data_IF_194967340117
#
_entry.id   IF_194967340117
#
_cell.length_a   1.000
_cell.length_b   1.000
_cell.length_c   1.000
_cell.angle_alpha   90.00
_cell.angle_beta   90.00
_cell.angle_gamma   90.00
#
_symmetry.space_group_name_H-M   'P 1'
#
loop_
_entity.id
_entity.type
_entity.pdbx_description
1 polymer ?
#
# COMPACT_ATOMS: atom_id res chain seq x y z
N UNK A 1 20.10 -17.97 -13.94
CA UNK A 1 20.25 -17.23 -12.87
C UNK A 1 20.25 -17.45 -11.67
N UNK A 2 21.70 -17.69 -11.00
CA UNK A 2 22.21 -18.22 -10.11
C UNK A 2 21.31 -17.93 -8.66
N UNK A 3 21.48 -18.49 -7.70
CA UNK A 3 20.66 -18.34 -6.22
C UNK A 3 21.35 -17.15 -5.41
N UNK A 4 20.85 -15.69 -5.68
CA UNK A 4 21.40 -15.21 -4.48
C UNK A 4 21.05 -15.44 -3.08
N UNK A 5 22.37 -15.49 -2.59
CA UNK A 5 22.02 -16.25 -1.06
C UNK A 5 21.43 -15.06 -0.48
N UNK A 6 19.69 -15.25 -0.22
CA UNK A 6 18.96 -14.75 0.63
C UNK A 6 19.23 -14.89 1.99
N UNK A 7 19.40 -14.12 3.06
CA UNK A 7 19.74 -14.44 4.26
C UNK A 7 18.55 -14.08 5.13
N UNK A 8 17.20 -14.25 4.56
CA UNK A 8 16.03 -14.10 5.54
C UNK A 8 15.89 -12.78 6.06
N UNK A 9 15.95 -11.69 5.32
CA UNK A 9 16.13 -10.19 5.40
C UNK A 9 14.62 -9.46 5.10
N UNK A 10 14.01 -8.70 5.67
CA UNK A 10 12.40 -8.26 5.03
C UNK A 10 12.82 -7.98 3.39
N UNK A 11 13.46 -7.52 3.21
CA UNK A 11 13.78 -7.25 1.35
C UNK A 11 13.89 -9.10 0.68
N UNK A 12 14.08 -10.02 1.42
CA UNK A 12 13.99 -11.36 0.82
C UNK A 12 12.13 -11.54 0.67
N UNK A 13 12.19 -12.07 1.84
CA UNK A 13 10.60 -11.81 2.23
C UNK A 13 9.32 -11.13 1.34
N UNK A 14 10.05 -9.97 0.91
CA UNK A 14 9.15 -9.25 0.11
C UNK A 14 9.11 -9.75 -1.46
N UNK A 15 10.77 -9.86 -1.92
CA UNK A 15 10.80 -10.87 -3.13
C UNK A 15 10.16 -12.04 -3.42
N UNK A 16 10.32 -12.97 -2.03
CA UNK A 16 9.73 -14.31 -2.00
C UNK A 16 8.08 -13.87 -2.36
N UNK A 17 7.30 -12.78 -2.00
CA UNK A 17 5.92 -12.63 -2.17
C UNK A 17 5.82 -12.69 -3.51
N UNK A 18 6.49 -11.93 -3.99
CA UNK A 18 6.18 -10.92 -5.61
C UNK A 18 6.27 -12.34 -6.70
N UNK A 19 7.84 -13.10 -5.73
CA UNK A 19 7.95 -14.51 -6.47
C UNK A 19 6.92 -15.62 -6.83
N UNK A 20 6.03 -15.56 -5.64
CA UNK A 20 5.33 -16.66 -5.73
C UNK A 20 3.46 -16.36 -6.26
N UNK A 21 3.21 -15.16 -6.64
CA UNK A 21 2.18 -15.33 -7.48
C UNK A 21 2.42 -13.91 -8.19
N UNK A 22 1.83 -14.12 -9.62
CA UNK A 22 2.21 -12.47 -10.38
C UNK A 22 1.25 -11.07 -9.72
N UNK A 23 0.21 -11.64 -9.03
CA UNK A 23 -0.51 -10.80 -8.70
C UNK A 23 -0.04 -9.63 -7.38
N UNK A 24 0.78 -9.96 -6.57
CA UNK A 24 1.69 -9.66 -5.80
C UNK A 24 2.90 -8.44 -5.97
N UNK A 25 2.27 -7.39 -6.17
CA UNK A 25 3.12 -6.44 -6.45
C UNK A 25 3.77 -5.97 -5.17
N UNK A 26 3.51 -6.13 -3.97
CA UNK A 26 4.98 -5.68 -2.88
C UNK A 26 4.38 -6.52 -1.47
N UNK A 27 4.93 -6.55 -0.50
CA UNK A 27 4.51 -7.08 0.53
C UNK A 27 4.95 -6.28 2.10
N UNK A 28 4.21 -6.13 2.84
CA UNK A 28 4.55 -5.68 3.89
C UNK A 28 5.49 -7.42 4.89
N UNK A 29 6.72 -6.42 5.43
CA UNK A 29 7.55 -7.70 6.54
C UNK A 29 7.62 -6.90 7.91
N UNK A 30 6.75 -7.96 8.85
CA UNK A 30 6.95 -7.49 9.71
C UNK A 30 7.29 -8.53 11.45
N UNK A 31 9.01 -8.29 11.59
CA UNK A 31 9.43 -8.86 12.34
C UNK A 31 9.08 -8.75 13.57
N UNK A 32 9.23 -9.88 14.41
CA UNK A 32 8.84 -9.82 15.95
C UNK A 32 7.03 -9.50 16.05
N UNK A 33 6.19 -9.35 15.10
CA UNK A 33 4.61 -8.81 14.89
C UNK A 33 4.03 -10.32 15.99
N UNK A 34 4.20 -11.31 15.98
CA UNK A 34 3.88 -12.57 16.95
C UNK A 34 4.93 -12.74 18.06
N UNK A 35 5.97 -12.26 18.53
CA UNK A 35 6.65 -12.56 19.23
C UNK A 35 8.40 -12.57 18.96
N UNK A 36 9.13 -12.43 19.88
CA UNK A 36 11.08 -13.08 18.96
C UNK A 36 10.88 -13.98 18.22
N UNK A 37 11.50 -13.65 16.96
CA UNK A 37 12.14 -14.86 16.42
C UNK A 37 10.50 -14.98 14.87
N UNK A 38 10.01 -14.52 15.37
CA UNK A 38 9.01 -14.41 14.49
C UNK A 38 8.73 -13.64 12.83
N UNK A 39 8.44 -13.80 11.89
CA UNK A 39 7.70 -12.60 10.99
C UNK A 39 6.69 -13.10 10.52
N UNK A 40 5.98 -11.67 10.49
CA UNK A 40 4.69 -11.74 9.58
C UNK A 40 4.87 -10.96 8.45
N UNK A 41 4.15 -11.87 7.68
CA UNK A 41 4.08 -11.54 5.50
C UNK A 41 2.88 -11.20 5.10
N UNK A 42 2.38 -10.19 4.94
CA UNK A 42 1.20 -9.22 4.48
C UNK A 42 1.76 -9.30 3.01
N UNK A 43 1.49 -9.77 2.01
CA UNK A 43 1.31 -9.62 0.03
C UNK A 43 0.37 -8.49 0.05
N UNK A 44 0.65 -7.47 -0.89
CA UNK A 44 0.03 -6.45 -1.48
C UNK A 44 -0.34 -6.57 -2.89
N UNK A 45 -1.33 -6.29 -3.59
CA UNK A 45 -1.99 -7.13 -4.49
C UNK A 45 -2.58 -5.07 -5.56
N UNK A 46 -1.67 -4.95 -5.62
CA UNK A 46 -2.44 -3.04 -6.02
C UNK A 46 -3.27 -3.24 -6.87
N UNK A 47 -2.95 -3.88 -8.21
CA UNK A 47 -4.62 -4.14 -8.97
C UNK A 47 -5.50 -4.82 -8.44
N UNK A 48 -5.66 -5.41 -7.71
CA UNK A 48 -6.54 -5.77 -7.22
C UNK A 48 -7.82 -5.01 -6.14
N UNK A 49 -9.20 -5.50 -5.44
CA UNK A 49 -9.84 -4.68 -4.86
C UNK A 49 -9.51 -4.46 -3.84
N UNK A 50 -9.42 -2.91 -3.35
CA UNK A 50 -8.62 -2.69 -2.03
C UNK A 50 -7.25 -3.44 -1.63
N UNK A 51 -6.78 -3.29 -2.75
CA UNK A 51 -5.24 -3.76 -2.68
C UNK A 51 -4.68 -5.13 -1.78
N UNK A 52 -5.46 -5.95 -2.28
CA UNK A 52 -5.53 -7.33 -0.80
C UNK A 52 -5.34 -8.50 -2.07
N UNK A 53 -4.83 -9.44 -1.26
CA UNK A 53 -5.17 -10.96 -1.64
C UNK A 53 -5.79 -11.46 -1.61
N UNK A 54 -6.69 -12.31 -2.61
CA UNK A 54 -7.69 -13.44 -2.14
C UNK A 54 -6.82 -14.56 -1.42
N UNK A 55 -7.71 -15.78 -1.04
CA UNK A 55 -7.17 -16.58 -0.27
C UNK A 55 -6.38 -17.54 -1.56
N UNK A 56 -6.67 -17.62 -2.38
CA UNK A 56 -5.99 -18.35 -3.10
C UNK A 56 -4.61 -17.46 -3.30
N UNK A 57 -4.53 -16.54 -3.13
CA UNK A 57 -2.98 -15.76 -3.81
C UNK A 57 -2.01 -15.62 -1.86
N UNK A 58 -3.04 -16.03 -1.15
CA UNK A 58 -2.50 -16.02 0.29
C UNK A 58 -1.58 -17.42 0.02
N UNK A 59 -2.68 -18.37 -0.29
CA UNK A 59 -2.30 -19.91 -0.02
C UNK A 59 -1.35 -20.32 -1.13
N UNK A 60 -1.14 -19.53 -2.30
CA UNK A 60 -0.30 -19.77 -3.14
C UNK A 60 1.34 -19.20 -2.52
N UNK A 61 1.59 -17.85 -2.07
CA UNK A 61 2.38 -17.44 -1.08
C UNK A 61 3.25 -18.53 0.30
N UNK A 62 1.83 -19.12 0.84
CA UNK A 62 1.94 -19.74 1.75
C UNK A 62 2.92 -21.11 0.91
N UNK A 63 1.91 -21.62 0.23
CA UNK A 63 2.81 -22.89 -0.44
C UNK A 63 4.35 -22.64 -0.99
N UNK A 64 4.83 -21.91 -1.17
CA UNK A 64 5.95 -21.39 -2.15
C UNK A 64 6.98 -20.85 -1.26
N UNK A 65 6.58 -20.15 -0.11
CA UNK A 65 8.09 -19.75 1.14
C UNK A 65 8.90 -21.16 1.48
N UNK A 66 8.06 -22.09 1.74
CA UNK A 66 9.04 -23.52 2.57
C UNK A 66 10.37 -23.92 1.68
N UNK A 67 10.12 -23.13 0.22
CA UNK A 67 11.13 -23.57 -0.73
C UNK A 67 12.52 -22.98 -0.73
N UNK A 68 12.38 -21.39 0.10
CA UNK A 68 13.35 -20.18 -0.19
C UNK A 68 13.56 -19.80 0.97
N UNK A 69 12.41 -19.79 2.07
CA UNK A 69 13.33 -19.39 3.38
C UNK A 69 14.05 -20.26 4.11
N UNK A 70 14.59 -19.90 5.08
CA UNK A 70 15.19 -20.46 6.01
C UNK A 70 14.79 -21.40 7.06
N UNK A 71 14.89 -22.86 6.88
CA UNK A 71 14.18 -23.94 7.30
C UNK A 71 13.69 -23.66 8.85
N UNK A 72 14.53 -22.83 9.74
CA UNK A 72 14.79 -22.69 11.46
C UNK A 72 13.49 -21.03 11.21
N UNK A 73 12.88 -20.60 10.18
CA UNK A 73 12.02 -19.10 10.29
C UNK A 73 10.93 -19.79 10.54
N UNK A 74 10.50 -18.92 11.38
CA UNK A 74 9.03 -18.76 12.27
C UNK A 74 7.97 -17.97 11.39
N UNK A 75 7.64 -18.16 10.08
CA UNK A 75 6.70 -16.78 9.61
C UNK A 75 5.13 -17.48 9.09
N UNK A 76 4.37 -16.83 9.25
CA UNK A 76 3.11 -16.27 8.41
C UNK A 76 2.99 -15.65 7.83
N UNK A 77 1.67 -15.98 7.11
CA UNK A 77 1.10 -15.20 6.00
C UNK A 77 -0.35 -14.54 6.32
N UNK A 78 -0.42 -13.23 6.02
CA UNK A 78 -1.94 -13.04 6.48
C UNK A 78 -2.37 -11.95 5.31
N UNK A 79 -3.30 -11.58 5.19
CA UNK A 79 -3.42 -10.11 4.26
C UNK A 79 -3.35 -8.79 5.38
N UNK A 80 -3.35 -7.54 4.19
CA UNK A 80 -3.08 -6.59 4.78
C UNK A 80 -4.16 -5.84 5.51
N UNK A 81 -4.15 -5.00 6.45
CA UNK A 81 -5.20 -4.37 6.75
C UNK A 81 -5.12 -3.38 6.57
N UNK A 82 -6.81 -2.34 6.45
CA UNK A 82 -6.73 -1.55 5.38
C UNK A 82 -6.98 -0.13 6.29
N UNK A 83 -6.27 1.07 5.82
CA UNK A 83 -6.56 2.30 6.07
C UNK A 83 -7.82 3.19 5.23
N UNK A 84 -8.63 3.36 5.41
CA UNK A 84 -9.16 4.04 4.70
C UNK A 84 -9.09 5.60 4.00
N UNK A 85 -9.00 6.43 3.42
CA UNK A 85 -8.55 7.31 3.17
C UNK A 85 -9.77 8.11 2.67
N UNK A 86 -10.35 9.38 2.81
CA UNK A 86 -10.90 10.20 2.03
C UNK A 86 -10.29 11.37 2.15
N UNK A 87 -10.28 12.38 1.07
CA UNK A 87 -9.50 13.41 0.97
C UNK A 87 -10.84 14.41 0.55
N UNK A 88 -11.03 15.65 0.96
CA UNK A 88 -12.08 16.44 0.69
C UNK A 88 -11.38 17.74 -0.20
N UNK A 89 -11.93 18.39 -1.07
CA UNK A 89 -11.58 19.38 -1.91
C UNK A 89 -12.82 20.46 -1.91
N UNK A 90 -12.49 22.07 -1.73
CA UNK A 90 -13.07 22.44 -2.69
C UNK A 90 -12.10 23.25 -3.08
N UNK A 91 -13.02 23.57 -4.71
CA UNK A 91 -12.30 23.96 -6.32
C UNK A 91 -13.32 25.22 -6.65
N UNK A 92 -12.25 26.21 -7.09
CA UNK A 92 -13.09 27.34 -7.23
C UNK A 92 -13.89 27.05 -8.48
N UNK A 93 -15.27 27.99 -8.47
CA UNK A 93 -16.01 27.85 -9.22
C UNK A 93 -15.61 27.63 -11.22
N UNK A 94 -14.24 28.30 -11.52
CA UNK A 94 -14.02 28.42 -12.84
C UNK A 94 -13.35 27.03 -13.05
N UNK A 95 -12.56 26.33 -12.14
CA UNK A 95 -11.55 24.60 -12.31
C UNK A 95 -12.65 23.62 -11.81
N UNK A 96 -13.85 23.77 -11.40
CA UNK A 96 -14.64 22.79 -10.68
C UNK A 96 -15.59 22.14 -11.84
N UNK A 97 -14.79 21.43 -12.45
CA UNK A 97 -15.24 20.87 -13.48
C UNK A 97 -14.94 19.24 -13.54
N UNK A 98 -15.84 18.08 -14.12
CA UNK A 98 -15.86 16.76 -14.31
C UNK A 98 -14.50 16.14 -14.54
N UNK A 99 -13.67 16.84 -15.35
CA UNK A 99 -12.57 16.63 -15.61
C UNK A 99 -11.34 16.97 -14.76
N UNK A 100 -11.19 18.14 -13.95
CA UNK A 100 -10.36 18.63 -13.39
C UNK A 100 -10.50 17.68 -12.03
N UNK A 101 -12.33 17.21 -11.46
CA UNK A 101 -12.30 16.03 -10.40
C UNK A 101 -11.34 14.75 -10.81
N UNK A 102 -11.68 14.36 -12.25
CA UNK A 102 -11.33 12.98 -12.26
C UNK A 102 -9.80 12.88 -12.42
N UNK A 103 -9.24 14.20 -13.07
CA UNK A 103 -7.72 14.23 -12.79
C UNK A 103 -7.03 14.17 -11.51
N UNK A 104 -7.46 15.39 -10.69
CA UNK A 104 -7.44 15.13 -9.30
C UNK A 104 -7.30 13.73 -8.57
N UNK A 105 -8.67 13.21 -8.56
CA UNK A 105 -8.70 11.62 -8.01
C UNK A 105 -7.76 10.43 -8.73
N UNK A 106 -7.21 11.36 -9.93
CA UNK A 106 -6.79 9.95 -10.40
C UNK A 106 -5.10 10.26 -9.43
N UNK A 107 -4.78 11.71 -9.50
CA UNK A 107 -3.16 11.86 -9.37
C UNK A 107 -3.11 11.12 -7.67
N UNK A 108 -4.43 11.48 -6.81
CA UNK A 108 -4.60 10.88 -5.65
C UNK A 108 -4.58 9.46 -5.27
N UNK A 109 -4.83 8.84 -6.28
CA UNK A 109 -5.02 7.51 -6.55
C UNK A 109 -3.76 6.95 -6.27
N UNK A 110 -2.76 7.58 -7.57
CA UNK A 110 -1.23 7.07 -7.85
C UNK A 110 -0.63 7.56 -6.55
N UNK A 111 -0.82 8.56 -6.00
CA UNK A 111 0.26 8.98 -4.76
C UNK A 111 -0.12 7.90 -3.92
N UNK A 112 -1.52 7.37 -3.14
CA UNK A 112 -2.03 6.29 -1.87
C UNK A 112 -1.37 5.40 -2.77
N UNK A 113 -1.58 4.61 -4.01
CA UNK A 113 -1.06 3.26 -4.03
C UNK A 113 0.53 3.38 -4.05
N UNK A 114 1.24 4.64 -3.98
CA UNK A 114 2.64 4.62 -4.21
C UNK A 114 2.74 4.00 -2.72
N UNK A 115 1.97 4.28 -1.76
CA UNK A 115 2.19 4.12 -0.37
C UNK A 115 2.04 2.50 -0.30
N UNK A 116 2.69 1.61 0.35
CA UNK A 116 3.56 0.00 0.50
C UNK A 116 4.08 -0.37 1.57
N UNK A 117 4.98 0.88 2.31
CA UNK A 117 5.38 0.25 2.98
C UNK A 117 4.94 -0.03 5.10
N UNK A 118 5.47 -0.29 5.33
CA UNK A 118 5.35 -0.25 6.88
C UNK A 118 5.10 1.01 7.30
N UNK A 119 4.29 1.40 8.04
CA UNK A 119 3.86 2.56 9.11
C UNK A 119 3.86 4.07 8.19
N UNK A 120 3.79 4.12 7.04
CA UNK A 120 4.13 4.88 6.01
C UNK A 120 3.65 5.92 6.09
N UNK A 121 3.73 7.38 5.95
CA UNK A 121 2.75 8.37 6.20
C UNK A 121 2.33 8.79 5.01
N UNK A 122 1.04 8.90 4.83
CA UNK A 122 0.69 10.07 3.62
C UNK A 122 0.38 11.92 4.15
N UNK A 123 1.82 12.06 3.43
CA UNK A 123 1.96 13.57 3.71
C UNK A 123 1.03 14.46 3.09
N UNK A 124 0.69 15.70 3.72
CA UNK A 124 -0.17 17.07 3.54
C UNK A 124 0.16 17.51 2.08
N UNK A 125 1.64 17.51 2.16
CA UNK A 125 2.91 18.07 1.51
C UNK A 125 2.36 17.68 -0.36
N UNK A 126 2.23 15.86 0.10
CA UNK A 126 2.12 15.19 -1.34
C UNK A 126 0.94 14.83 -1.91
N UNK A 127 -0.03 15.21 -0.88
CA UNK A 127 -1.45 15.30 -1.09
C UNK A 127 -1.21 16.39 -1.81
N UNK A 128 -1.18 17.86 -1.94
CA UNK A 128 -1.40 19.09 -2.39
C UNK A 128 -0.33 19.09 -3.42
N UNK A 129 1.04 18.80 -3.81
CA UNK A 129 1.48 18.17 -5.05
C UNK A 129 0.53 17.46 -5.82
N UNK A 130 -0.40 16.39 -5.45
CA UNK A 130 -0.56 15.55 -6.54
C UNK A 130 -2.08 16.52 -6.96
N UNK A 131 -2.31 17.09 -6.34
CA UNK A 131 -3.75 18.23 -6.51
C UNK A 131 -3.38 19.47 -7.62
N UNK A 132 -1.96 19.87 -6.90
CA UNK A 132 -1.39 21.60 -8.15
C UNK A 132 -1.17 20.99 -8.98
N UNK A 133 -0.88 19.68 -9.59
CA UNK A 133 -0.56 19.54 -10.97
C UNK A 133 -1.74 19.29 -11.83
N UNK A 134 -2.87 19.69 -11.28
CA UNK A 134 -3.83 19.54 -12.22
C UNK A 134 -4.49 21.43 -12.38
N UNK A 135 -4.90 21.78 -10.73
CA UNK A 135 -4.84 23.10 -10.96
C UNK A 135 -4.27 23.81 -9.46
N UNK A 136 -4.31 25.02 -9.20
CA UNK A 136 -3.85 25.78 -8.28
C UNK A 136 -5.09 26.30 -7.64
N UNK A 137 -6.17 26.46 -7.82
CA UNK A 137 -7.36 27.16 -7.30
C UNK A 137 -8.14 25.63 -6.71
N UNK A 138 -7.64 25.35 -5.67
CA UNK A 138 -8.69 24.83 -4.73
C UNK A 138 -8.18 24.76 -3.01
N UNK A 139 -9.29 24.71 -1.83
CA UNK A 139 -8.73 24.54 -0.64
C UNK A 139 -8.96 22.74 -0.19
N UNK A 140 -7.45 22.31 0.17
CA UNK A 140 -7.62 20.93 0.72
C UNK A 140 -8.67 20.78 2.17
N UNK A 141 -9.86 20.74 2.15
CA UNK A 141 -10.94 20.56 3.67
C UNK A 141 -9.89 19.49 4.66
N UNK A 142 -10.08 18.08 4.25
CA UNK A 142 -9.34 17.33 4.75
C UNK A 142 -8.61 15.97 3.74
N UNK A 143 -7.44 15.51 4.46
CA UNK A 143 -6.83 15.71 5.84
C UNK A 143 -6.65 16.93 6.61
N UNK A 144 -6.42 17.49 7.85
CA UNK A 144 -5.89 18.30 7.92
C UNK A 144 -4.77 18.00 9.33
N UNK A 145 -4.03 16.73 8.94
CA UNK A 145 -3.19 16.35 9.35
C UNK A 145 -2.18 14.82 8.59
N UNK A 146 -0.92 15.11 8.51
CA UNK A 146 -0.18 13.55 7.59
C UNK A 146 -1.28 12.67 8.39
N UNK A 147 -1.41 11.98 7.52
CA UNK A 147 -1.68 10.20 8.27
C UNK A 147 -0.45 9.54 8.20
N UNK A 148 -0.68 8.52 9.21
CA UNK A 148 0.16 7.30 9.20
C UNK A 148 -0.26 5.65 9.23
N UNK A 149 -0.21 5.15 8.42
CA UNK A 149 -0.25 3.70 7.89
C UNK A 149 -0.40 3.34 9.43
N UNK A 150 -1.32 2.44 9.57
CA UNK A 150 -1.65 1.56 11.03
C UNK A 150 -0.36 0.10 10.69
N UNK A 151 0.05 -0.27 12.08
CA UNK A 151 1.10 -1.27 11.77
C UNK A 151 0.26 -2.34 10.99
N UNK A 152 0.69 -2.63 10.01
CA UNK A 152 0.44 -3.94 9.02
C UNK A 152 -0.49 -4.02 8.19
N UNK A 153 -1.14 -2.26 7.99
CA UNK A 153 -1.86 -1.91 7.15
C UNK A 153 -1.72 -1.16 6.51
N UNK A 154 -2.27 -0.98 4.95
CA UNK A 154 -1.95 -0.05 3.58
C UNK A 154 -3.10 0.96 3.62
N UNK A 155 -2.47 2.03 2.93
CA UNK A 155 -3.86 3.13 2.45
C UNK A 155 -4.36 2.41 1.37
N UNK A 156 -6.00 2.78 1.47
CA UNK A 156 -6.67 2.41 0.38
C UNK A 156 -7.91 3.82 0.32
N UNK A 157 -7.84 4.69 -0.93
CA UNK A 157 -8.34 5.83 -1.10
C UNK A 157 -9.86 5.66 -1.52
N UNK A 158 -10.44 5.77 -0.37
CA UNK A 158 -12.37 5.24 0.12
C UNK A 158 -12.66 6.19 -1.06
N UNK A 159 -12.88 7.65 -0.88
CA UNK A 159 -13.26 8.83 -2.02
C UNK A 159 -12.24 9.68 -1.75
N UNK A 160 -12.50 10.75 -3.31
CA UNK A 160 -12.25 11.87 -3.02
C UNK A 160 -13.61 12.47 -3.24
N UNK A 161 -13.49 13.54 -2.00
CA UNK A 161 -14.79 14.45 -2.16
C UNK A 161 -14.70 16.03 -2.92
N UNK A 162 -15.75 16.57 -3.40
CA UNK A 162 -15.83 17.98 -3.76
C UNK A 162 -17.35 18.73 -3.10
N UNK A 163 -16.47 19.74 -2.93
CA UNK A 163 -17.78 20.58 -1.49
C UNK A 163 -17.70 22.04 -2.96
#
# INVERSE_FOLDING_TARGET
MGPLYRSGKPADYRAWAMAAHPSVTGALVQPHALGPGTVLLRPICDGLTNRLPTTTILDAVSAYLPAVVPAVADWRVAAPLLDYVTITLALGASVDTSANRQAKTDFLAVLVLSKSAEQDVLLLAEIDVAVLSVTSDYVRVAPVANIVADAGAIFVLAAVEFE
#
